data_IF_189453658604
#
_entry.id   IF_189453658604
#
_cell.length_a   1.000
_cell.length_b   1.000
_cell.length_c   1.000
_cell.angle_alpha   90.00
_cell.angle_beta   90.00
_cell.angle_gamma   90.00
#
_symmetry.space_group_name_H-M   'P 1'
#
loop_
_entity.id
_entity.type
_entity.pdbx_description
1 polymer ?
#
# COMPACT_ATOMS: atom_id res chain seq x y z
N UNK A 1 20.98 -0.58 -8.09
CA UNK A 1 20.68 -1.40 -8.83
C UNK A 1 18.88 -1.64 -8.45
N UNK A 2 18.11 -1.36 -9.48
CA UNK A 2 16.99 -1.92 -9.13
C UNK A 2 16.19 -3.42 -9.28
N UNK A 3 15.91 -3.53 -8.08
CA UNK A 3 15.11 -5.10 -7.76
C UNK A 3 13.84 -5.01 -7.38
N UNK A 4 12.89 -5.42 -8.63
CA UNK A 4 11.38 -5.65 -8.21
C UNK A 4 10.92 -7.08 -7.89
N UNK A 5 10.17 -7.06 -7.54
CA UNK A 5 9.46 -8.35 -7.09
C UNK A 5 7.89 -8.33 -6.97
N UNK A 6 7.61 -9.42 -7.42
CA UNK A 6 6.15 -9.54 -7.74
C UNK A 6 5.20 -10.44 -6.88
N UNK A 7 4.07 -10.22 -6.38
CA UNK A 7 3.23 -10.67 -5.61
C UNK A 7 4.10 -11.31 -4.27
N UNK A 8 4.75 -9.76 -3.59
CA UNK A 8 6.10 -10.41 -2.93
C UNK A 8 5.57 -10.59 -0.80
N UNK A 9 5.74 -11.42 -0.71
CA UNK A 9 5.19 -11.39 1.08
C UNK A 9 6.40 -10.60 1.81
N UNK A 10 5.91 -9.80 3.01
CA UNK A 10 6.43 -9.08 3.58
C UNK A 10 6.22 -9.58 5.70
N UNK A 11 6.83 -9.86 6.14
CA UNK A 11 6.61 -11.08 7.55
C UNK A 11 6.39 -9.19 8.51
N UNK A 12 5.44 -8.93 8.71
CA UNK A 12 5.17 -7.95 9.83
C UNK A 12 5.29 -8.30 11.02
N UNK A 13 5.82 -6.77 11.52
CA UNK A 13 5.82 -6.87 13.37
C UNK A 13 4.92 -8.15 14.33
N UNK A 14 3.33 -8.16 13.78
CA UNK A 14 2.74 -9.27 14.64
C UNK A 14 3.01 -10.91 13.82
N UNK A 15 4.42 -10.92 13.30
CA UNK A 15 4.19 -12.50 13.00
C UNK A 15 3.79 -12.82 11.60
N UNK A 16 2.42 -11.59 11.18
CA UNK A 16 1.75 -12.14 9.93
C UNK A 16 2.02 -11.82 8.94
N UNK A 17 2.05 -12.27 8.01
CA UNK A 17 2.39 -12.30 6.47
C UNK A 17 1.62 -11.83 5.62
N UNK A 18 2.19 -10.26 4.87
CA UNK A 18 1.54 -9.56 4.05
C UNK A 18 1.48 -9.56 2.54
N UNK A 19 1.16 -9.95 1.79
CA UNK A 19 1.46 -9.96 0.37
C UNK A 19 1.33 -8.59 -0.33
N UNK A 20 2.20 -7.82 -0.78
CA UNK A 20 1.57 -6.57 -1.95
C UNK A 20 2.02 -7.12 -3.55
N UNK A 21 1.22 -6.45 -4.03
CA UNK A 21 1.22 -6.74 -5.57
C UNK A 21 3.07 -6.47 -6.51
N UNK A 22 3.34 -4.99 -6.17
CA UNK A 22 4.46 -5.07 -6.18
C UNK A 22 5.77 -4.60 -5.40
N UNK A 23 6.54 -5.10 -5.37
CA UNK A 23 8.00 -4.38 -4.49
C UNK A 23 9.04 -3.82 -5.19
N UNK A 24 9.41 -2.69 -4.87
CA UNK A 24 10.74 -1.64 -6.05
C UNK A 24 11.44 -1.69 -4.39
N UNK A 25 12.76 -2.03 -4.88
CA UNK A 25 13.77 -1.92 -3.95
C UNK A 25 15.27 -0.93 -5.13
N UNK A 26 15.36 -0.04 -4.63
CA UNK A 26 17.00 0.34 -5.11
C UNK A 26 17.78 0.78 -3.68
N UNK A 27 18.90 0.64 -3.59
CA UNK A 27 19.81 0.21 -2.64
C UNK A 27 18.56 0.66 -1.35
N UNK A 28 18.25 1.66 -0.76
CA UNK A 28 17.85 1.95 0.43
C UNK A 28 16.42 3.06 0.35
N UNK A 29 16.01 2.47 -0.98
CA UNK A 29 14.86 2.97 -1.10
C UNK A 29 13.76 2.35 -1.29
N UNK A 30 12.95 2.02 -0.33
CA UNK A 30 11.42 0.91 0.04
C UNK A 30 10.41 1.69 -1.00
N UNK A 31 9.64 0.63 -1.99
CA UNK A 31 8.45 1.61 -2.44
C UNK A 31 7.53 -0.16 -2.59
N UNK A 32 6.32 -0.01 -1.87
CA UNK A 32 5.43 -1.04 -1.75
C UNK A 32 4.58 -0.43 -2.79
N UNK A 33 3.70 -1.27 -3.73
CA UNK A 33 2.88 -0.87 -4.42
C UNK A 33 1.39 -2.46 -4.35
N UNK A 34 0.34 -1.51 -4.07
CA UNK A 34 -0.96 -2.42 -4.45
C UNK A 34 -2.41 -1.78 -5.24
N UNK A 35 -2.70 -2.53 -5.84
CA UNK A 35 -3.94 -2.40 -6.43
C UNK A 35 -5.02 -2.93 -6.46
N UNK A 36 -6.24 -1.88 -6.04
CA UNK A 36 -7.59 -2.71 -5.22
C UNK A 36 -8.67 -1.72 -6.46
N UNK A 37 -8.98 -2.33 -7.37
CA UNK A 37 -10.26 -2.21 -7.89
C UNK A 37 -11.50 -2.02 -7.36
N UNK A 38 -11.91 -0.71 -7.31
CA UNK A 38 -13.28 -0.96 -6.32
C UNK A 38 -13.28 -1.32 -4.89
N UNK A 39 -12.10 -0.34 -3.94
CA UNK A 39 -11.92 -0.96 -2.52
C UNK A 39 -13.29 -0.77 -1.52
N UNK A 40 -13.50 -1.49 -1.21
CA UNK A 40 -14.35 -0.98 0.30
C UNK A 40 -13.15 -0.64 1.60
N UNK A 41 -14.08 0.59 2.06
CA UNK A 41 -13.69 0.64 3.22
C UNK A 41 -12.62 -0.48 4.19
N UNK A 42 -13.28 -1.45 4.63
CA UNK A 42 -12.26 -2.49 4.82
C UNK A 42 -10.68 -2.82 4.53
N UNK A 43 -10.88 -2.97 3.07
CA UNK A 43 -10.10 -3.39 1.86
C UNK A 43 -8.68 -2.16 2.22
N UNK A 44 -9.10 -0.54 2.14
CA UNK A 44 -8.20 0.46 2.60
C UNK A 44 -7.75 0.37 3.66
N UNK A 45 -8.68 0.14 5.02
CA UNK A 45 -8.08 -0.59 6.50
C UNK A 45 -7.14 -1.32 6.40
N UNK A 46 -7.65 -2.53 5.66
CA UNK A 46 -6.48 -3.45 5.66
C UNK A 46 -5.10 -3.08 4.97
N UNK A 47 -5.56 -2.24 4.43
CA UNK A 47 -3.55 -2.22 3.47
C UNK A 47 -3.17 -1.24 4.12
N UNK A 48 -3.70 -0.08 4.85
CA UNK A 48 -3.48 0.75 6.22
C UNK A 48 -2.58 0.15 6.74
N UNK A 49 -2.91 -0.96 7.72
CA UNK A 49 -2.65 -1.81 8.74
C UNK A 49 -1.67 -2.67 8.15
N UNK A 50 -1.69 -3.42 6.83
CA UNK A 50 -0.57 -3.65 6.22
C UNK A 50 1.05 -3.22 6.27
N UNK A 51 0.53 -1.84 5.75
CA UNK A 51 1.91 -0.84 5.75
C UNK A 51 2.04 -0.76 7.03
N UNK A 52 1.21 -0.49 7.80
CA UNK A 52 1.88 0.20 9.43
C UNK A 52 2.39 -1.28 9.90
N UNK A 53 2.12 -2.84 9.60
CA UNK A 53 2.67 -3.44 10.84
C UNK A 53 3.83 -3.93 9.69
N UNK A 54 4.43 -3.95 8.62
CA UNK A 54 5.56 -4.52 7.91
C UNK A 54 6.39 -3.28 7.68
N UNK A 55 6.32 -2.01 8.46
CA UNK A 55 6.71 -0.55 8.91
C UNK A 55 7.50 -0.28 7.28
N UNK A 56 6.12 -0.12 6.34
CA UNK A 56 7.12 0.20 4.66
C UNK A 56 6.67 1.07 4.74
N UNK A 57 7.63 2.70 4.72
CA UNK A 57 7.34 4.14 4.75
C UNK A 57 7.09 4.53 3.62
N UNK A 58 7.16 4.13 2.17
CA UNK A 58 6.70 4.86 1.02
C UNK A 58 6.04 3.05 0.46
N UNK A 59 4.23 3.62 0.57
CA UNK A 59 2.88 2.82 -0.55
C UNK A 59 2.56 3.84 -1.48
N UNK A 60 1.64 2.81 -2.41
CA UNK A 60 1.06 3.35 -3.36
C UNK A 60 0.11 2.56 -3.27
N UNK A 61 -1.08 3.16 -3.55
CA UNK A 61 -2.67 2.38 -3.53
C UNK A 61 -2.97 3.25 -4.88
N UNK A 62 -3.01 1.71 -6.12
CA UNK A 62 -3.50 2.59 -7.11
C UNK A 62 -5.09 1.99 -6.86
N UNK A 63 -6.03 2.48 -7.42
CA UNK A 63 -7.52 2.23 -7.00
C UNK A 63 -8.43 3.11 -8.42
N UNK A 64 -9.42 2.63 -8.34
CA UNK A 64 -10.24 3.31 -9.26
C UNK A 64 -11.40 4.35 -9.04
N UNK A 65 -11.78 3.88 -7.59
CA UNK A 65 -12.38 4.94 -6.53
C UNK A 65 -11.92 5.28 -5.12
N UNK A 66 -11.55 5.90 -4.59
CA UNK A 66 -10.81 6.32 -3.19
C UNK A 66 -12.43 6.28 -2.04
N UNK A 67 -12.84 5.69 -1.03
CA UNK A 67 -13.81 5.82 -0.31
C UNK A 67 -13.89 6.99 0.26
N UNK A 68 -14.44 7.70 -0.19
CA UNK A 68 -14.61 9.56 0.86
C UNK A 68 -14.21 9.30 2.22
N UNK A 69 -14.58 8.32 2.95
CA UNK A 69 -14.33 7.91 4.56
C UNK A 69 -12.91 7.71 4.72
N UNK A 70 -12.45 7.26 4.01
CA UNK A 70 -10.89 6.68 4.18
C UNK A 70 -9.95 7.72 3.77
N UNK A 71 -10.31 8.76 3.25
CA UNK A 71 -9.56 10.06 2.50
C UNK A 71 -8.55 10.40 4.20
N UNK A 72 -8.92 10.90 4.56
CA UNK A 72 -7.98 10.91 6.07
C UNK A 72 -7.61 10.21 6.87
N UNK A 73 -7.80 8.63 6.83
CA UNK A 73 -7.42 7.40 7.54
C UNK A 73 -5.49 7.37 6.39
N UNK A 74 -5.89 7.21 5.13
CA UNK A 74 -4.64 7.70 4.36
C UNK A 74 -3.73 8.43 4.39
N UNK A 75 -4.12 9.73 4.83
CA UNK A 75 -3.42 11.15 5.36
C UNK A 75 -2.65 10.81 6.06
N UNK A 76 -3.58 10.45 7.35
CA UNK A 76 -2.63 10.38 8.76
C UNK A 76 -1.89 9.32 9.07
N UNK A 77 -1.31 8.74 8.00
CA UNK A 77 -0.43 7.32 8.03
C UNK A 77 1.19 7.95 8.50
N UNK A 78 1.29 8.28 9.52
CA UNK A 78 2.53 9.34 10.10
C UNK A 78 4.15 8.00 9.60
N UNK A 79 3.87 6.90 9.90
CA UNK A 79 4.94 6.29 9.52
C UNK A 79 5.00 5.45 8.20
N UNK A 80 4.28 5.75 6.77
CA UNK A 80 3.82 5.13 5.87
C UNK A 80 3.34 6.81 4.20
N UNK A 81 4.25 6.85 3.80
CA UNK A 81 3.55 7.89 2.95
C UNK A 81 2.87 7.07 1.64
N UNK A 82 1.18 7.26 1.76
CA UNK A 82 0.77 6.64 1.16
C UNK A 82 -0.41 7.39 -0.08
N UNK A 83 0.22 7.04 -1.19
CA UNK A 83 -0.29 8.07 -2.48
C UNK A 83 -1.59 7.06 -3.27
N UNK A 84 -2.44 8.04 -3.07
CA UNK A 84 -3.25 7.17 -3.90
C UNK A 84 -3.76 8.00 -5.30
N UNK A 85 -3.72 6.47 -6.23
CA UNK A 85 -3.73 7.29 -7.51
C UNK A 85 -5.24 6.64 -8.16
N UNK A 86 -5.99 7.52 -8.41
CA UNK A 86 -7.60 7.08 -8.73
C UNK A 86 -7.36 7.19 -10.56
N UNK A 87 -7.77 6.31 -11.31
CA UNK A 87 -8.28 5.78 -12.50
C UNK A 87 -9.30 6.71 -13.31
N UNK A 88 -8.90 7.29 -13.69
CA UNK A 88 -9.92 8.20 -14.64
C UNK A 88 -10.85 6.23 -15.57
N UNK A 89 -12.66 6.95 -15.55
CA UNK A 89 -13.04 6.25 -16.61
C UNK A 89 -13.02 6.45 -17.83
N UNK A 90 -12.55 5.52 -18.58
CA UNK A 90 -12.11 6.00 -20.05
C UNK A 90 -13.29 5.77 -20.97
#
# INVERSE_FOLDING_TARGET
>A
MQNVKYNYEIEGISGIKHRFDVIINNDSKYLALDVMLNPSDANIIAFYIKCFDTKVKNAVLITSKLPDSCREILKSCNNSKIITVELNES
#
